data_IF_140118124741
#
_entry.id   IF_140118124741
#
_cell.length_a   1.000
_cell.length_b   1.000
_cell.length_c   1.000
_cell.angle_alpha   90.00
_cell.angle_beta   90.00
_cell.angle_gamma   90.00
#
_symmetry.space_group_name_H-M   'P 1'
#
loop_
_entity.id
_entity.type
_entity.pdbx_description
1 polymer ?
#
# COMPACT_ATOMS: atom_id res chain seq x y z
N UNK A 1 -1.98 -34.51 -29.62
CA UNK A 1 -2.67 -33.67 -30.40
C UNK A 1 -4.30 -33.88 -30.78
N UNK A 2 -4.70 -35.27 -29.88
CA UNK A 2 -6.24 -35.23 -30.08
C UNK A 2 -6.49 -35.74 -28.59
N UNK A 3 -6.60 -34.43 -27.43
CA UNK A 3 -7.11 -34.51 -26.62
C UNK A 3 -8.28 -34.00 -26.57
N UNK A 4 -9.44 -34.69 -25.67
CA UNK A 4 -11.03 -34.18 -25.82
C UNK A 4 -10.96 -32.61 -25.20
N UNK A 5 -10.12 -32.08 -23.53
CA UNK A 5 -10.65 -31.05 -23.41
C UNK A 5 -9.68 -29.97 -24.14
N UNK A 6 -8.96 -30.02 -25.30
CA UNK A 6 -8.45 -29.17 -26.11
C UNK A 6 -9.70 -28.75 -27.43
N UNK A 7 -10.18 -29.48 -27.80
CA UNK A 7 -11.48 -29.93 -28.10
C UNK A 7 -12.45 -29.56 -27.96
N UNK A 8 -12.77 -29.48 -26.36
CA UNK A 8 -13.87 -28.59 -25.61
C UNK A 8 -13.47 -27.01 -25.53
N UNK A 9 -12.15 -26.86 -24.68
CA UNK A 9 -11.85 -25.37 -25.26
C UNK A 9 -11.94 -24.67 -26.80
N UNK A 10 -11.12 -25.18 -27.86
CA UNK A 10 -11.72 -24.71 -29.12
C UNK A 10 -13.31 -24.75 -29.37
N UNK A 11 -13.97 -25.37 -29.07
CA UNK A 11 -15.43 -25.47 -28.93
C UNK A 11 -16.00 -24.31 -28.40
N UNK A 12 -15.82 -24.35 -27.45
CA UNK A 12 -16.10 -23.16 -26.31
C UNK A 12 -15.73 -22.19 -26.98
N UNK A 13 -14.67 -21.30 -26.82
CA UNK A 13 -14.17 -20.35 -27.70
C UNK A 13 -14.88 -19.74 -28.74
N UNK A 14 -14.96 -21.06 -29.49
CA UNK A 14 -15.94 -20.46 -31.03
C UNK A 14 -17.00 -19.98 -31.03
N UNK A 15 -17.66 -20.15 -29.97
CA UNK A 15 -18.98 -19.88 -29.36
C UNK A 15 -19.10 -18.37 -28.04
N UNK A 16 -18.03 -17.93 -28.49
CA UNK A 16 -17.50 -16.42 -27.46
C UNK A 16 -18.02 -16.29 -25.85
N UNK A 17 -17.42 -17.87 -25.69
CA UNK A 17 -17.27 -18.31 -24.12
C UNK A 17 -16.01 -18.03 -23.39
N UNK A 18 -15.91 -17.13 -22.30
CA UNK A 18 -14.90 -17.30 -21.28
C UNK A 18 -15.13 -18.96 -20.96
N UNK A 19 -13.40 -19.69 -20.88
CA UNK A 19 -13.52 -20.66 -20.92
C UNK A 19 -12.52 -21.09 -19.54
N UNK A 20 -12.21 -21.41 -18.85
CA UNK A 20 -11.24 -22.18 -17.73
C UNK A 20 -11.19 -23.12 -17.99
N UNK A 21 -9.92 -23.64 -18.09
CA UNK A 21 -9.41 -25.37 -18.32
C UNK A 21 -8.74 -25.27 -16.70
N UNK A 22 -9.63 -26.49 -16.11
CA UNK A 22 -8.98 -27.14 -14.77
C UNK A 22 -8.40 -28.20 -14.94
N UNK A 23 -6.61 -28.41 -14.16
CA UNK A 23 -5.90 -29.20 -14.88
C UNK A 23 -5.16 -29.41 -13.18
N UNK A 24 -5.42 -31.02 -13.15
CA UNK A 24 -4.93 -31.77 -11.97
C UNK A 24 -3.56 -32.14 -12.49
N UNK A 25 -2.25 -31.65 -11.83
CA UNK A 25 -1.37 -31.85 -12.25
C UNK A 25 -0.56 -33.16 -11.27
N UNK A 26 -1.04 -33.78 -11.88
CA UNK A 26 -0.13 -35.07 -11.92
C UNK A 26 0.88 -35.99 -12.30
N UNK A 27 1.21 -35.59 -13.17
CA UNK A 27 2.58 -35.80 -14.12
C UNK A 27 3.11 -34.65 -14.96
N UNK A 28 4.52 -34.69 -15.32
CA UNK A 28 4.92 -33.93 -16.54
C UNK A 28 3.75 -33.88 -18.07
N UNK A 29 3.08 -34.78 -18.55
CA UNK A 29 2.35 -34.81 -19.50
C UNK A 29 0.85 -34.15 -19.19
N UNK A 30 0.80 -33.52 -17.69
CA UNK A 30 -0.15 -32.65 -17.10
C UNK A 30 0.15 -31.64 -17.42
N UNK A 31 1.19 -31.21 -16.72
CA UNK A 31 2.11 -29.78 -17.52
C UNK A 31 2.18 -29.81 -18.67
N UNK A 32 2.52 -30.51 -20.02
CA UNK A 32 2.39 -30.16 -21.02
C UNK A 32 0.66 -29.99 -21.40
N UNK A 33 0.08 -30.35 -21.23
CA UNK A 33 -1.43 -30.30 -21.27
C UNK A 33 -1.77 -29.07 -21.01
N UNK A 34 -1.57 -28.58 -19.56
CA UNK A 34 -1.93 -27.52 -18.97
C UNK A 34 -1.27 -26.21 -20.26
N UNK A 35 -0.11 -26.45 -20.70
CA UNK A 35 0.45 -25.47 -21.49
C UNK A 35 -0.28 -25.26 -22.69
N UNK A 36 -0.72 -26.31 -23.43
CA UNK A 36 -1.61 -26.55 -24.31
C UNK A 36 -2.52 -25.59 -24.49
N UNK A 37 -3.30 -26.00 -23.21
CA UNK A 37 -4.85 -25.31 -22.61
C UNK A 37 -4.76 -23.64 -22.62
N UNK A 38 -3.36 -23.11 -21.71
CA UNK A 38 -3.37 -22.41 -21.65
C UNK A 38 -3.13 -20.87 -22.89
N UNK A 39 -2.58 -21.44 -23.87
CA UNK A 39 -2.91 -20.90 -25.26
C UNK A 39 -4.14 -20.61 -25.82
N UNK A 40 -5.21 -21.64 -25.67
CA UNK A 40 -6.44 -21.40 -26.17
C UNK A 40 -7.68 -20.69 -25.20
N UNK A 41 -7.40 -20.97 -23.69
CA UNK A 41 -7.95 -20.63 -22.37
C UNK A 41 -8.04 -19.22 -21.75
N UNK A 42 -9.04 -18.74 -21.50
CA UNK A 42 -8.85 -17.74 -20.76
C UNK A 42 -8.60 -17.48 -19.12
N UNK A 43 -8.49 -18.76 -18.74
CA UNK A 43 -7.89 -18.83 -16.96
C UNK A 43 -7.61 -20.57 -17.15
N UNK A 44 -6.67 -20.59 -16.49
CA UNK A 44 -5.69 -21.99 -16.25
C UNK A 44 -6.33 -22.04 -14.58
N UNK A 45 -6.97 -23.33 -14.39
CA UNK A 45 -6.52 -23.17 -13.07
C UNK A 45 -5.94 -24.84 -12.97
N UNK A 46 -4.78 -24.66 -12.19
CA UNK A 46 -3.74 -25.53 -11.86
C UNK A 46 -4.23 -25.97 -10.07
N UNK A 47 -4.43 -27.74 -10.24
CA UNK A 47 -4.48 -28.29 -9.14
C UNK A 47 -3.53 -28.95 -8.69
N UNK A 48 -2.12 -28.81 -7.61
CA UNK A 48 -1.37 -29.55 -7.77
C UNK A 48 -1.69 -30.25 -6.33
N UNK A 49 -0.81 -31.41 -5.80
CA UNK A 49 -1.30 -32.25 -4.78
C UNK A 49 0.02 -31.66 -3.38
N UNK A 50 1.27 -31.58 -4.35
CA UNK A 50 2.19 -30.90 -3.60
C UNK A 50 2.64 -29.88 -4.15
N UNK A 51 2.39 -28.58 -4.19
CA UNK A 51 3.27 -27.05 -4.94
C UNK A 51 4.64 -27.21 -4.70
N UNK A 52 5.56 -27.65 -3.71
CA UNK A 52 6.79 -28.00 -3.44
C UNK A 52 7.40 -29.23 -4.43
N UNK A 53 6.92 -30.04 -4.91
CA UNK A 53 7.12 -30.90 -6.24
C UNK A 53 6.67 -30.46 -7.33
N UNK A 54 6.28 -29.96 -8.26
CA UNK A 54 5.37 -29.48 -9.43
C UNK A 54 6.11 -28.50 -9.38
N UNK A 55 6.84 -27.73 -10.95
CA UNK A 55 7.11 -26.49 -10.64
C UNK A 55 6.35 -25.80 -11.66
N UNK A 56 5.67 -24.88 -10.85
CA UNK A 56 4.60 -23.72 -11.32
C UNK A 56 5.22 -23.03 -12.12
N UNK A 57 6.74 -22.65 -12.05
CA UNK A 57 7.61 -21.96 -12.62
C UNK A 57 7.59 -22.43 -14.38
N UNK A 58 7.56 -23.37 -14.68
CA UNK A 58 7.79 -24.39 -15.96
C UNK A 58 6.39 -23.84 -16.81
N UNK A 59 5.05 -24.03 -15.90
CA UNK A 59 3.75 -23.73 -16.66
C UNK A 59 4.04 -22.12 -17.20
N UNK A 60 4.36 -21.20 -16.49
CA UNK A 60 4.28 -19.94 -16.22
C UNK A 60 5.74 -19.45 -17.36
N UNK A 61 6.16 -20.14 -17.48
CA UNK A 61 7.31 -19.88 -18.10
C UNK A 61 6.79 -20.48 -19.62
N UNK A 62 6.54 -21.49 -19.74
CA UNK A 62 5.59 -21.65 -20.93
C UNK A 62 4.62 -20.46 -21.98
N UNK A 63 3.80 -20.01 -20.95
CA UNK A 63 2.55 -19.38 -21.41
C UNK A 63 3.00 -17.71 -21.14
N UNK A 64 4.47 -17.58 -20.85
CA UNK A 64 4.96 -15.77 -20.85
C UNK A 64 4.43 -15.13 -22.24
N UNK A 65 3.84 -14.62 -21.78
CA UNK A 65 3.40 -13.63 -23.01
C UNK A 65 1.70 -14.07 -23.48
N UNK A 66 1.06 -15.21 -23.23
CA UNK A 66 -0.38 -15.85 -23.75
C UNK A 66 -1.27 -14.38 -22.70
N UNK A 67 -2.16 -14.64 -23.29
CA UNK A 67 -3.86 -14.43 -22.64
C UNK A 67 -4.65 -14.50 -21.55
N UNK A 68 -4.11 -15.38 -21.35
CA UNK A 68 -4.22 -16.63 -20.11
C UNK A 68 -3.74 -16.10 -18.94
N UNK A 69 -5.26 -16.42 -17.92
CA UNK A 69 -4.74 -16.00 -16.52
C UNK A 69 -4.61 -17.33 -15.45
N UNK A 70 -3.69 -17.53 -14.82
CA UNK A 70 -3.11 -18.77 -14.10
C UNK A 70 -3.94 -18.61 -12.78
N UNK A 71 -4.42 -19.37 -12.59
CA UNK A 71 -4.81 -19.65 -11.29
C UNK A 71 -4.29 -21.14 -10.54
N UNK A 72 -3.66 -21.02 -9.11
CA UNK A 72 -3.21 -21.83 -8.41
C UNK A 72 -3.53 -22.45 -7.15
N UNK A 73 -4.54 -23.50 -7.35
CA UNK A 73 -5.67 -23.77 -6.03
C UNK A 73 -4.21 -24.41 -4.88
N UNK A 74 -4.60 -23.52 -3.72
CA UNK A 74 -3.65 -23.54 -2.87
C UNK A 74 -4.86 -24.28 -1.66
N UNK A 75 -4.28 -25.03 -0.56
CA UNK A 75 -4.60 -25.64 0.90
C UNK A 75 -4.76 -24.61 1.81
N UNK A 76 -3.55 -23.55 1.33
CA UNK A 76 -3.42 -22.91 3.01
C UNK A 76 -2.54 -21.69 2.75
N UNK A 77 -1.84 -20.89 3.88
CA UNK A 77 -0.93 -19.62 3.73
C UNK A 77 0.19 -20.18 2.99
N UNK A 78 1.04 -21.31 3.14
CA UNK A 78 2.25 -21.36 2.73
C UNK A 78 2.50 -22.03 1.39
N UNK A 79 1.35 -22.16 1.03
CA UNK A 79 1.05 -22.95 -0.67
C UNK A 79 0.63 -21.43 -1.13
N UNK A 80 -0.40 -20.69 -0.78
CA UNK A 80 -0.93 -19.54 -1.08
C UNK A 80 0.71 -17.87 -1.68
N UNK A 81 1.34 -18.31 -0.32
CA UNK A 81 2.52 -16.92 -0.41
C UNK A 81 3.43 -17.70 -1.62
N UNK A 82 3.87 -19.23 -1.29
CA UNK A 82 4.80 -19.64 -2.76
C UNK A 82 3.81 -19.36 -3.57
N UNK A 83 2.93 -19.69 -4.17
CA UNK A 83 2.27 -19.42 -5.68
C UNK A 83 2.28 -18.19 -6.09
N UNK A 84 1.97 -16.93 -5.22
CA UNK A 84 1.90 -15.86 -5.86
C UNK A 84 3.35 -15.05 -5.46
N UNK A 85 4.30 -15.60 -4.64
CA UNK A 85 5.94 -15.01 -4.42
C UNK A 85 6.92 -15.84 -5.85
N UNK A 86 6.37 -16.61 -6.81
CA UNK A 86 6.95 -17.71 -7.65
C UNK A 86 7.51 -16.96 -9.15
N UNK A 87 8.67 -16.41 -8.86
CA UNK A 87 9.02 -15.50 -10.11
C UNK A 87 8.91 -14.30 -9.76
N UNK A 88 9.13 -13.12 -11.08
CA UNK A 88 8.87 -11.74 -10.97
C UNK A 88 7.50 -11.05 -11.11
N UNK A 89 6.37 -12.78 -11.94
CA UNK A 89 5.25 -12.74 -12.50
C UNK A 89 4.15 -13.12 -11.90
N UNK A 90 4.71 -13.92 -10.82
CA UNK A 90 3.47 -15.00 -9.81
C UNK A 90 2.34 -15.51 -10.64
N UNK A 91 1.45 -16.00 -10.28
CA UNK A 91 0.21 -16.30 -10.71
C UNK A 91 -0.43 -14.97 -10.79
N UNK A 92 -1.69 -15.47 -11.65
CA UNK A 92 -2.79 -14.12 -11.74
C UNK A 92 -3.64 -14.03 -10.71
N UNK A 93 -3.90 -15.36 -9.56
CA UNK A 93 -4.39 -15.53 -8.35
C UNK A 93 -3.87 -17.06 -7.86
N UNK A 94 -5.17 -17.42 -6.60
CA UNK A 94 -5.18 -18.39 -6.24
C UNK A 94 -6.57 -18.80 -6.08
N UNK A 95 -6.59 -20.17 -5.79
CA UNK A 95 -7.99 -20.60 -5.69
C UNK A 95 -7.53 -21.36 -4.25
N UNK A 96 -8.24 -20.79 -2.99
CA UNK A 96 -8.37 -21.20 -1.73
C UNK A 96 -9.13 -22.54 -1.80
N UNK A 97 -8.68 -23.65 -1.20
CA UNK A 97 -9.44 -24.51 -1.15
C UNK A 97 -9.20 -25.37 0.23
N UNK A 98 -9.59 -24.20 1.47
CA UNK A 98 -8.79 -24.30 2.86
C UNK A 98 -9.59 -25.60 3.71
N UNK A 99 -8.55 -26.21 4.21
CA UNK A 99 -9.47 -27.74 5.38
C UNK A 99 -9.69 -26.54 6.62
N UNK A 100 -9.21 -25.52 7.19
CA UNK A 100 -9.55 -25.03 8.16
C UNK A 100 -9.99 -23.52 7.88
N UNK A 101 -11.19 -22.62 8.24
CA UNK A 101 -11.83 -21.23 8.01
C UNK A 101 -10.43 -20.30 8.14
N UNK A 102 -9.70 -20.71 9.51
CA UNK A 102 -8.70 -20.35 9.70
C UNK A 102 -7.21 -19.60 8.57
N UNK A 103 -7.31 -20.29 7.80
CA UNK A 103 -6.69 -20.23 6.83
C UNK A 103 -7.13 -19.09 5.59
N UNK A 104 -8.63 -19.08 5.75
CA UNK A 104 -9.06 -17.47 4.41
C UNK A 104 -8.82 -16.22 5.29
N UNK A 105 -8.78 -16.11 6.33
CA UNK A 105 -8.25 -14.94 6.81
C UNK A 105 -6.50 -14.86 6.97
N UNK A 106 -5.94 -15.80 6.70
CA UNK A 106 -4.41 -15.47 6.70
C UNK A 106 -4.01 -15.46 4.98
N UNK A 107 -5.05 -16.04 4.51
CA UNK A 107 -4.71 -15.55 2.50
C UNK A 107 -5.35 -14.54 2.58
N UNK A 108 -6.45 -13.77 3.00
CA UNK A 108 -6.96 -12.38 2.82
C UNK A 108 -6.32 -11.35 3.44
N UNK A 109 -5.27 -11.41 4.36
CA UNK A 109 -4.00 -10.39 4.87
C UNK A 109 -2.86 -10.69 4.38
N UNK A 110 -2.28 -11.80 3.21
CA UNK A 110 -1.37 -11.78 2.26
C UNK A 110 -1.74 -10.88 0.72
N UNK A 111 -2.96 -11.25 1.04
CA UNK A 111 -3.09 -10.44 -0.03
C UNK A 111 -3.23 -8.76 -0.38
N UNK A 112 -4.02 -8.50 1.11
CA UNK A 112 -3.51 -6.91 0.80
C UNK A 112 -1.99 -6.66 1.32
N UNK A 113 -1.26 -7.50 2.17
CA UNK A 113 0.18 -7.08 1.80
C UNK A 113 1.14 -7.61 0.29
N UNK A 114 0.12 -8.08 -0.39
CA UNK A 114 0.91 -8.39 -1.75
C UNK A 114 0.65 -6.69 -2.25
N UNK A 115 -0.72 -6.37 -1.92
CA UNK A 115 -1.30 -5.27 -3.16
C UNK A 115 -1.15 -3.66 -2.49
N UNK A 116 -0.68 -4.54 -0.89
CA UNK A 116 0.37 -2.99 -0.19
C UNK A 116 1.45 -2.21 -1.45
N UNK A 117 1.45 -1.07 -0.97
CA UNK A 117 2.88 0.09 -1.53
C UNK A 117 3.47 -0.28 -0.26
N UNK A 118 4.80 -0.18 -0.62
CA UNK A 118 6.08 -0.17 0.58
C UNK A 118 6.56 1.34 0.39
N UNK A 119 7.04 2.13 1.24
CA UNK A 119 6.76 3.51 0.81
C UNK A 119 8.21 3.67 1.67
N UNK A 120 9.28 3.82 0.97
CA UNK A 120 11.40 4.06 1.59
C UNK A 120 10.68 4.75 2.82
N UNK A 121 10.55 4.86 3.78
CA UNK A 121 10.74 5.90 5.09
C UNK A 121 11.87 6.38 5.55
N UNK A 122 12.57 7.53 5.37
CA UNK A 122 14.06 8.04 5.79
C UNK A 122 14.04 8.89 7.21
N UNK A 123 14.33 8.52 8.04
CA UNK A 123 15.17 9.48 9.36
C UNK A 123 15.44 10.99 9.13
N UNK A 124 14.62 12.17 8.95
CA UNK A 124 14.74 13.14 8.64
C UNK A 124 15.23 14.27 9.78
N UNK A 125 16.01 15.04 9.93
CA UNK A 125 16.55 15.73 11.25
C UNK A 125 15.94 17.26 11.33
N UNK A 126 15.19 17.15 12.42
CA UNK A 126 14.63 18.17 12.24
C UNK A 126 15.35 19.70 12.52
N UNK A 127 15.47 20.68 11.62
CA UNK A 127 16.56 21.87 11.04
C UNK A 127 15.51 22.96 11.65
N UNK A 128 14.38 23.20 12.31
CA UNK A 128 13.60 24.13 12.28
C UNK A 128 12.16 23.38 13.08
N UNK A 129 11.74 24.53 14.11
CA UNK A 129 10.27 24.09 14.84
C UNK A 129 9.97 25.61 15.09
N UNK A 130 8.90 25.93 14.82
CA UNK A 130 8.36 27.52 15.12
C UNK A 130 6.86 27.44 15.58
N UNK A 131 6.28 27.96 16.26
CA UNK A 131 4.89 28.17 16.29
C UNK A 131 4.72 29.39 15.35
N UNK A 132 3.74 29.50 14.29
CA UNK A 132 3.31 30.63 13.55
C UNK A 132 1.85 31.11 13.94
N UNK A 133 0.73 31.29 12.80
CA UNK A 133 0.06 31.93 13.18
C UNK A 133 -1.79 30.96 13.54
N UNK A 134 -2.62 31.37 13.03
CA UNK A 134 -3.57 30.47 13.26
C UNK A 134 -4.17 30.19 11.95
N UNK A 135 -4.28 28.73 11.28
CA UNK A 135 -5.01 28.57 10.21
C UNK A 135 -6.27 27.53 10.27
N UNK A 136 -6.65 27.41 8.75
CA UNK A 136 -7.31 26.33 8.57
C UNK A 136 -7.47 24.78 8.56
N UNK A 137 -7.05 23.35 9.73
CA UNK A 137 -6.37 22.78 9.59
C UNK A 137 -7.38 21.14 9.11
N UNK A 138 -6.71 20.45 8.98
CA UNK A 138 -8.05 19.19 8.38
C UNK A 138 -7.49 18.27 9.15
N UNK A 139 -8.65 16.80 9.90
CA UNK A 139 -8.48 16.49 10.37
C UNK A 139 -9.53 15.35 9.69
N UNK A 140 -8.79 14.29 9.27
CA UNK A 140 -9.70 13.12 8.96
C UNK A 140 -9.87 11.81 9.85
N UNK A 141 -11.31 11.61 10.26
CA UNK A 141 -11.40 10.50 10.38
C UNK A 141 -11.64 9.19 9.45
N UNK A 142 -11.41 8.49 9.44
CA UNK A 142 -11.45 6.95 8.61
C UNK A 142 -12.28 5.86 9.19
N UNK A 143 -12.56 5.26 8.08
CA UNK A 143 -13.66 3.59 8.49
C UNK A 143 -12.81 2.67 9.12
N UNK A 144 -11.39 2.84 9.25
CA UNK A 144 -10.53 1.95 10.00
C UNK A 144 -9.66 2.16 11.04
N UNK A 145 -9.19 1.23 11.64
CA UNK A 145 -8.23 1.76 13.08
C UNK A 145 -6.67 1.47 12.91
N UNK A 146 -6.30 2.27 13.09
CA UNK A 146 -4.90 2.41 12.96
C UNK A 146 -4.10 2.20 14.13
N UNK A 147 -2.76 1.30 14.24
CA UNK A 147 -1.77 1.44 15.69
C UNK A 147 -1.14 2.03 15.90
N UNK A 148 -0.40 1.80 17.06
CA UNK A 148 0.43 2.64 17.13
C UNK A 148 1.86 2.68 16.18
N UNK A 149 2.36 3.68 15.96
CA UNK A 149 3.14 3.76 14.80
C UNK A 149 2.83 4.17 13.36
N UNK A 150 1.16 4.21 13.48
CA UNK A 150 0.33 4.16 12.27
C UNK A 150 -0.18 5.62 12.25
N UNK A 151 0.16 5.98 10.93
CA UNK A 151 -0.66 7.51 10.68
C UNK A 151 -0.94 7.54 8.97
N UNK A 152 -0.49 8.85 8.43
CA UNK A 152 -0.68 9.31 6.85
C UNK A 152 0.78 10.25 6.16
N UNK A 153 0.74 9.64 5.33
CA UNK A 153 1.99 10.84 4.84
C UNK A 153 1.45 12.16 4.55
N UNK A 154 1.85 12.93 4.93
CA UNK A 154 0.93 14.45 4.87
C UNK A 154 2.43 15.46 4.61
N UNK A 155 2.37 16.48 3.58
CA UNK A 155 3.34 17.30 3.75
C UNK A 155 3.29 18.45 3.03
N UNK A 156 3.83 19.81 2.77
CA UNK A 156 3.64 21.16 2.40
C UNK A 156 4.13 20.40 0.51
N UNK A 157 4.47 19.83 0.08
CA UNK A 157 5.43 19.74 -1.10
C UNK A 157 4.76 17.97 -1.53
N UNK A 158 4.19 17.58 -2.52
CA UNK A 158 3.42 16.58 -3.08
C UNK A 158 4.62 15.12 -3.07
N UNK A 159 6.10 15.71 -3.19
CA UNK A 159 7.03 15.13 -3.23
C UNK A 159 7.69 14.43 -1.94
N UNK A 160 7.58 15.06 -0.76
CA UNK A 160 8.15 14.99 0.40
C UNK A 160 7.24 15.19 1.61
N UNK A 161 6.66 13.87 2.42
CA UNK A 161 5.72 13.90 2.97
C UNK A 161 6.57 13.14 4.16
N UNK A 162 5.49 13.90 5.88
CA UNK A 162 5.98 13.28 6.84
C UNK A 162 4.94 12.36 7.33
N UNK A 163 5.40 10.95 8.17
CA UNK A 163 4.41 10.53 8.73
C UNK A 163 3.87 10.64 10.31
N UNK A 164 2.60 11.71 9.70
CA UNK A 164 1.64 11.79 11.07
C UNK A 164 0.99 10.88 11.59
N UNK A 165 1.03 11.00 13.20
CA UNK A 165 0.29 9.70 13.38
C UNK A 165 -0.35 9.75 13.65
N UNK A 166 -1.41 8.57 13.70
CA UNK A 166 -2.54 8.41 14.38
C UNK A 166 -2.87 9.34 16.10
N UNK A 167 -4.31 9.72 16.26
CA UNK A 167 -4.79 9.46 17.55
C UNK A 167 -4.83 8.26 18.27
N UNK A 168 -3.82 7.91 18.13
CA UNK A 168 -4.02 5.88 18.31
C UNK A 168 -3.84 5.98 20.08
N UNK A 169 -2.71 7.15 20.55
CA UNK A 169 -2.28 7.19 22.15
C UNK A 169 -3.32 7.87 23.03
N UNK A 170 -4.01 7.23 24.33
CA UNK A 170 -4.37 7.35 25.19
C UNK A 170 -3.19 8.55 25.87
N UNK A 171 -4.48 10.08 26.47
CA UNK A 171 -3.49 10.71 27.46
C UNK A 171 -4.42 11.16 28.59
N UNK A 172 -3.56 11.65 29.94
CA UNK A 172 -4.94 11.83 30.83
C UNK A 172 -5.80 12.25 30.42
N UNK A 173 -5.72 13.03 29.31
CA UNK A 173 -7.05 14.16 29.36
C UNK A 173 -7.76 13.89 28.10
N UNK A 174 -7.22 13.16 27.57
CA UNK A 174 -7.77 12.50 25.79
C UNK A 174 -7.82 11.21 25.91
N UNK A 175 -9.04 10.44 25.55
CA UNK A 175 -9.18 9.01 25.11
C UNK A 175 -8.84 8.88 23.45
N UNK A 176 -8.09 7.97 22.93
CA UNK A 176 -7.28 7.75 21.57
C UNK A 176 -8.63 7.59 21.16
N UNK A 177 -8.53 8.07 19.48
CA UNK A 177 -9.30 7.68 18.69
C UNK A 177 -8.20 7.29 17.41
N UNK A 178 -8.11 5.81 17.10
CA UNK A 178 -6.91 5.61 16.24
C UNK A 178 -7.39 5.37 15.47
N UNK A 179 -8.79 6.11 14.71
CA UNK A 179 -9.34 6.22 13.76
C UNK A 179 -8.93 7.40 12.94
N UNK A 180 -8.48 8.68 13.24
CA UNK A 180 -8.33 9.94 13.24
C UNK A 180 -6.69 10.33 13.18
N UNK A 181 -5.99 10.72 12.35
CA UNK A 181 -5.57 11.68 11.79
C UNK A 181 -5.37 13.21 11.83
N UNK A 182 -4.91 14.03 12.45
CA UNK A 182 -4.77 15.40 12.18
C UNK A 182 -3.93 15.79 11.72
N UNK A 183 -4.45 15.80 10.40
CA UNK A 183 -3.27 15.87 9.14
C UNK A 183 -2.47 16.66 9.06
N UNK A 184 -2.75 18.18 8.76
CA UNK A 184 -2.26 19.07 8.44
C UNK A 184 -2.78 20.40 8.01
N UNK A 185 -2.50 21.60 7.19
CA UNK A 185 -3.47 22.36 6.72
C UNK A 185 -4.28 21.88 5.23
N UNK A 186 -5.16 23.22 5.16
CA UNK A 186 -6.02 22.57 4.17
C UNK A 186 -4.76 22.56 2.47
N UNK A 187 -3.81 23.42 2.51
CA UNK A 187 -3.06 22.85 1.53
C UNK A 187 -1.96 21.56 1.36
N UNK A 188 -1.98 20.93 2.48
CA UNK A 188 -0.68 20.09 2.56
C UNK A 188 -1.54 19.48 1.85
N UNK A 189 -0.40 18.41 1.01
CA UNK A 189 -0.44 16.85 0.36
C UNK A 189 -1.07 15.64 1.07
N UNK A 190 -1.91 14.93 1.13
CA UNK A 190 -2.01 13.62 1.51
C UNK A 190 -1.40 12.22 1.01
N UNK A 191 -0.96 10.92 1.06
CA UNK A 191 -0.95 10.42 -0.13
C UNK A 191 -1.99 9.35 -0.09
N UNK A 192 -2.43 8.87 -1.65
CA UNK A 192 -3.74 8.03 -2.10
C UNK A 192 -3.33 6.98 -2.78
N UNK A 193 -3.96 5.86 -2.69
CA UNK A 193 -3.48 4.65 -3.86
C UNK A 193 -2.96 4.99 -4.87
N UNK A 194 -2.09 4.61 -5.18
CA UNK A 194 -1.82 4.41 -6.69
C UNK A 194 -0.40 5.31 -6.43
N UNK A 195 0.03 5.44 -5.97
CA UNK A 195 1.43 6.67 -5.64
C UNK A 195 0.82 7.53 -6.23
N UNK A 196 0.04 8.88 -5.54
CA UNK A 196 -0.59 9.70 -5.88
C UNK A 196 -1.22 10.69 -5.14
N UNK A 197 -1.08 11.93 -4.99
CA UNK A 197 -0.85 12.53 -4.18
C UNK A 197 -2.49 13.85 -4.32
N UNK A 198 -3.32 13.89 -3.11
CA UNK A 198 -4.41 15.23 -3.31
C UNK A 198 -4.07 16.16 -2.09
N UNK A 199 -4.95 17.12 -2.16
CA UNK A 199 -4.95 18.53 -1.21
C UNK A 199 -5.98 17.47 -0.44
N UNK A 200 -5.63 17.82 1.42
CA UNK A 200 -6.46 17.39 2.51
C UNK A 200 -7.72 18.39 1.99
N UNK A 201 -7.86 19.37 1.59
CA UNK A 201 -9.09 20.39 1.25
C UNK A 201 -10.29 19.38 0.12
N UNK A 202 -9.49 18.96 -0.59
CA UNK A 202 -10.41 18.05 -1.22
C UNK A 202 -10.73 16.84 -0.92
N UNK A 203 -10.08 16.02 0.43
CA UNK A 203 -10.86 14.95 0.40
C UNK A 203 -12.53 15.73 0.78
N UNK A 204 -13.37 13.96 0.55
CA UNK A 204 -14.55 13.84 1.30
C UNK A 204 -14.77 12.91 1.54
N UNK A 205 -15.97 12.21 2.56
CA UNK A 205 -16.40 11.16 2.49
C UNK A 205 -16.63 10.15 1.19
N UNK A 206 -15.97 8.99 1.64
CA UNK A 206 -15.80 8.00 0.73
C UNK A 206 -14.64 7.92 -0.40
N UNK A 207 -13.90 9.21 -0.02
CA UNK A 207 -12.35 9.26 -0.56
C UNK A 207 -11.74 7.77 0.42
N UNK A 208 -10.35 7.36 -0.77
CA UNK A 208 -9.50 6.57 -0.35
C UNK A 208 -8.35 7.41 0.03
N UNK A 209 -7.79 6.89 1.11
CA UNK A 209 -6.27 7.43 1.68
C UNK A 209 -5.73 6.54 2.11
N UNK A 210 -3.96 6.66 2.16
CA UNK A 210 -3.39 5.58 2.77
C UNK A 210 -3.09 5.93 4.17
N UNK A 211 -3.04 4.82 4.81
CA UNK A 211 -2.63 4.87 6.65
C UNK A 211 -1.01 3.93 6.01
N UNK A 212 -0.09 4.66 6.91
CA UNK A 212 1.09 4.24 6.95
C UNK A 212 1.95 3.70 8.15
N UNK A 213 2.46 2.54 8.08
CA UNK A 213 3.08 2.15 9.35
C UNK A 213 4.51 2.36 9.42
N UNK A 214 5.33 2.23 10.77
CA UNK A 214 6.46 2.74 10.56
C UNK A 214 7.47 2.27 9.67
N UNK A 215 7.24 1.07 9.59
CA UNK A 215 8.23 0.35 8.86
C UNK A 215 7.90 0.41 6.74
N UNK A 216 7.01 1.25 6.98
CA UNK A 216 6.44 1.76 5.79
C UNK A 216 5.72 1.47 4.98
N UNK A 217 5.05 0.23 5.15
CA UNK A 217 3.58 -0.70 4.95
C UNK A 217 2.51 0.37 5.09
N UNK A 218 2.01 0.21 3.39
CA UNK A 218 0.39 0.98 3.84
C UNK A 218 -0.39 0.05 3.49
N UNK A 219 -1.75 0.41 3.94
CA UNK A 219 -3.03 -0.33 3.69
C UNK A 219 -3.96 0.95 3.30
N UNK A 220 -5.02 0.59 2.32
CA UNK A 220 -6.13 1.82 2.02
C UNK A 220 -6.97 1.74 3.09
N UNK A 221 -7.28 3.26 3.42
CA UNK A 221 -8.68 3.75 4.27
C UNK A 221 -9.15 4.62 3.72
N UNK A 222 -10.81 4.06 3.92
CA UNK A 222 -11.81 5.07 3.43
C UNK A 222 -12.05 6.00 4.21
N UNK A 223 -12.06 7.23 4.08
CA UNK A 223 -12.60 8.69 4.41
C UNK A 223 -14.02 8.41 5.24
N UNK A 224 -14.23 8.93 6.21
CA UNK A 224 -15.46 8.54 7.14
C UNK A 224 -16.22 9.94 7.22
N UNK A 225 -14.99 10.97 7.67
CA UNK A 225 -15.19 12.01 7.59
C UNK A 225 -14.24 13.39 7.70
N UNK A 226 -14.25 14.33 6.64
CA UNK A 226 -12.95 15.36 7.14
C UNK A 226 -14.08 16.91 7.52
N UNK A 227 -12.73 16.84 8.67
CA UNK A 227 -13.41 18.56 9.79
C UNK A 227 -12.10 19.37 9.45
N UNK A 228 -12.25 20.51 8.76
CA UNK A 228 -11.92 21.28 8.64
C UNK A 228 -12.14 22.57 10.25
N UNK A 229 -10.99 22.94 10.95
CA UNK A 229 -11.35 23.73 11.86
C UNK A 229 -10.17 24.79 12.25
N UNK A 230 -10.26 26.63 12.62
CA UNK A 230 -8.98 26.79 12.95
C UNK A 230 -8.73 26.74 14.14
N UNK A 231 -6.90 26.62 14.10
CA UNK A 231 -6.40 26.24 15.14
C UNK A 231 -4.94 26.60 15.06
N UNK A 232 -4.00 26.97 16.18
CA UNK A 232 -2.49 27.98 16.14
C UNK A 232 -1.82 26.72 15.15
N UNK A 233 -1.02 26.90 14.37
CA UNK A 233 0.07 26.60 13.52
C UNK A 233 1.45 26.63 13.97
N UNK A 234 2.35 25.11 13.82
CA UNK A 234 3.62 24.97 13.99
C UNK A 234 4.05 24.72 12.52
N UNK A 235 5.30 25.66 12.33
CA UNK A 235 6.14 25.18 10.98
C UNK A 235 6.94 24.18 11.52
N UNK A 236 7.29 22.88 10.63
CA UNK A 236 8.02 22.14 11.45
C UNK A 236 9.19 21.66 9.80
N UNK A 237 10.49 22.16 9.96
CA UNK A 237 10.95 21.95 8.77
C UNK A 237 12.01 20.27 9.05
N UNK A 238 12.22 19.57 8.29
CA UNK A 238 13.11 18.50 8.28
C UNK A 238 14.20 18.40 7.20
N UNK A 239 15.60 18.11 7.23
CA UNK A 239 16.61 17.88 6.58
C UNK A 239 17.03 16.58 6.12
N UNK A 240 17.48 15.61 5.08
CA UNK A 240 17.25 14.51 4.80
C UNK A 240 18.35 14.86 3.77
N UNK A 241 19.44 14.07 3.83
CA UNK A 241 20.63 14.21 2.89
C UNK A 241 20.53 16.30 1.53
N UNK A 242 20.63 17.05 2.74
CA UNK A 242 20.60 18.20 2.02
C UNK A 242 19.29 18.52 1.01
N UNK A 243 18.19 17.13 1.18
CA UNK A 243 16.97 18.14 0.94
C UNK A 243 16.23 18.30 1.98
N UNK A 244 15.62 19.64 1.74
CA UNK A 244 14.66 20.36 2.89
C UNK A 244 13.10 20.44 2.85
N UNK A 245 12.28 19.67 3.87
CA UNK A 245 11.10 19.51 3.52
C UNK A 245 10.18 20.53 4.82
N UNK A 246 9.32 20.53 4.32
CA UNK A 246 7.83 21.54 5.36
C UNK A 246 6.79 21.22 5.58
N UNK A 247 6.03 20.93 6.54
CA UNK A 247 4.74 20.62 6.72
C UNK A 247 4.80 22.19 8.22
N UNK A 248 3.13 22.04 8.18
CA UNK A 248 2.62 22.74 9.21
C UNK A 248 1.38 22.13 10.23
N UNK A 249 1.83 21.80 11.66
CA UNK A 249 1.03 20.82 12.16
C UNK A 249 0.18 21.76 13.10
N UNK A 250 -0.68 21.30 13.26
CA UNK A 250 -1.59 22.10 14.67
C UNK A 250 -0.73 22.06 15.87
N UNK A 251 -0.42 23.12 16.72
CA UNK A 251 0.74 23.27 18.30
C UNK A 251 -0.47 22.83 18.68
N UNK A 252 -0.50 21.08 19.42
CA UNK A 252 -0.95 20.44 20.20
C UNK A 252 -0.38 19.41 21.08
N UNK A 253 0.10 18.99 22.08
CA UNK A 253 0.51 17.82 22.38
C UNK A 253 -0.16 16.40 21.62
N UNK A 254 -1.45 16.13 21.22
CA UNK A 254 -2.03 15.35 20.68
C UNK A 254 -1.81 15.29 19.43
N UNK A 255 -0.67 15.95 18.55
CA UNK A 255 -0.91 15.79 17.24
C UNK A 255 1.13 15.28 17.68
N UNK A 256 1.17 14.42 17.05
CA UNK A 256 2.49 13.95 17.06
C UNK A 256 2.90 13.32 15.34
N UNK A 257 4.04 13.33 15.48
CA UNK A 257 4.87 12.49 14.13
C UNK A 257 6.10 11.36 14.57
N UNK A 258 6.02 10.53 13.71
CA UNK A 258 6.41 9.21 13.91
C UNK A 258 8.28 9.39 14.15
N UNK A 259 9.27 8.93 14.60
CA UNK A 259 10.65 9.13 15.00
C UNK A 259 11.03 7.83 14.45
N UNK A 260 12.34 8.05 14.31
CA UNK A 260 13.29 6.43 14.12
C UNK A 260 13.12 6.12 14.34
N UNK A 261 12.73 5.66 15.55
CA UNK A 261 12.49 4.30 16.62
C UNK A 261 10.78 3.84 16.19
N UNK A 262 10.20 4.63 16.09
CA UNK A 262 8.82 4.21 15.66
C UNK A 262 7.93 4.64 17.03
N UNK A 263 7.99 5.60 17.60
CA UNK A 263 7.42 6.06 18.61
C UNK A 263 6.88 7.53 18.14
N UNK A 264 5.61 8.14 18.50
CA UNK A 264 4.96 8.91 18.30
C UNK A 264 5.64 10.29 19.27
N UNK A 265 6.51 10.96 18.71
CA UNK A 265 6.58 12.73 19.34
C UNK A 265 5.47 14.15 19.42
N UNK A 266 5.16 14.11 19.87
CA UNK A 266 4.35 15.46 20.38
C UNK A 266 5.19 16.70 19.38
N UNK A 267 4.31 16.89 18.93
CA UNK A 267 4.88 18.49 17.66
C UNK A 267 4.82 19.61 18.83
N UNK A 268 4.17 19.79 19.79
CA UNK A 268 4.48 20.07 21.00
C UNK A 268 5.90 20.49 21.68
N UNK A 269 6.58 18.97 21.19
CA UNK A 269 7.95 18.39 22.41
C UNK A 269 8.36 18.41 21.22
N UNK A 270 8.96 18.20 19.86
CA UNK A 270 9.47 18.46 19.02
C UNK A 270 10.28 19.33 18.94
N UNK A 271 11.74 19.33 18.98
CA UNK A 271 13.15 20.14 18.69
C UNK A 271 13.94 19.79 17.26
N UNK A 272 15.07 20.67 17.65
CA UNK A 272 15.98 20.49 16.69
C UNK A 272 16.51 19.67 16.49
N UNK A 273 16.89 18.52 16.08
CA UNK A 273 18.01 17.68 16.37
C UNK A 273 17.13 16.67 16.35
N UNK A 274 15.77 16.62 16.64
CA UNK A 274 14.75 15.23 16.55
C UNK A 274 15.26 14.64 15.42
N UNK A 275 14.69 13.16 15.34
CA UNK A 275 14.76 12.47 14.20
C UNK A 275 13.00 11.57 14.00
N UNK A 276 12.52 12.30 12.76
CA UNK A 276 11.04 11.51 12.41
C UNK A 276 10.98 10.84 10.75
N UNK A 277 10.19 10.24 11.04
CA UNK A 277 9.97 9.49 9.29
C UNK A 277 9.19 10.71 8.55
N UNK A 278 10.03 10.42 7.54
CA UNK A 278 9.53 11.30 6.08
C UNK A 278 9.39 10.56 5.39
N UNK A 279 9.20 10.26 4.03
CA UNK A 279 8.90 9.59 2.54
C UNK A 279 9.10 10.77 1.58
N UNK A 280 10.14 10.43 0.52
CA UNK A 280 10.65 11.39 -0.57
C UNK A 280 10.21 10.18 -1.56
N UNK A 281 9.92 10.73 -2.55
CA UNK A 281 9.53 10.34 -3.61
C UNK A 281 11.04 10.59 -3.86
N UNK A 282 11.84 8.98 -4.77
CA UNK A 282 12.71 8.80 -5.25
C UNK A 282 13.24 9.90 -6.29
N UNK A 283 11.97 10.57 -7.41
CA UNK A 283 12.43 11.83 -8.36
C UNK A 283 12.15 13.16 -7.39
N UNK A 284 12.27 13.10 -6.60
CA UNK A 284 12.34 14.44 -5.70
C UNK A 284 14.27 14.87 -5.60
N UNK A 285 14.77 13.77 -5.47
CA UNK A 285 16.52 14.31 -5.27
C UNK A 285 16.54 15.05 -6.63
N UNK A 286 15.91 15.62 -7.10
CA UNK A 286 16.17 16.15 -8.49
C UNK A 286 16.39 18.03 -8.04
N UNK A 287 15.70 18.24 -6.84
CA UNK A 287 15.28 19.51 -6.43
C UNK A 287 16.84 20.40 -5.59
N UNK A 288 17.85 19.71 -5.94
CA UNK A 288 19.39 20.13 -5.50
C UNK A 288 19.82 20.95 -6.64
N UNK A 289 19.14 20.43 -8.33
CA UNK A 289 19.91 20.86 -9.39
C UNK A 289 19.24 20.57 -10.15
N UNK A 290 18.59 21.92 -10.86
CA UNK A 290 17.59 22.22 -12.06
C UNK A 290 17.38 21.11 -13.03
N UNK A 291 15.58 20.39 -12.46
CA UNK A 291 15.09 19.90 -13.36
C UNK A 291 14.30 21.42 -14.78
N UNK A 292 13.99 20.45 -15.98
CA UNK A 292 13.31 21.21 -16.62
C UNK A 292 11.87 21.07 -16.45
N UNK A 293 11.47 21.39 -15.42
CA UNK A 293 9.81 21.19 -15.13
C UNK A 293 9.51 22.89 -14.31
N UNK A 294 8.87 23.84 -14.70
CA UNK A 294 8.73 24.92 -14.83
C UNK A 294 8.06 25.19 -12.99
N UNK A 295 8.21 24.72 -12.04
CA UNK A 295 7.29 24.69 -10.91
C UNK A 295 8.23 24.89 -10.20
N UNK A 296 8.08 25.90 -8.96
CA UNK A 296 8.53 26.25 -7.77
C UNK A 296 7.86 26.38 -6.69
N UNK A 297 7.52 25.26 -5.60
CA UNK A 297 6.95 25.64 -4.18
C UNK A 297 8.34 26.01 -3.21
N UNK A 298 7.84 26.89 -2.15
CA UNK A 298 8.63 27.59 -1.47
C UNK A 298 7.81 27.71 -0.03
#
# INVERSE_FOLDING_TARGET
>A
RESKDLAAVNRLKRRDKKVAAYVEILSKKHEELAALLGKDADYLILLGRDWKVIPLENIIAGLQGEKVKIIAAVADYDEAKLALETMEHGTDGVLLCPHEISQIKKVAELMEKIQSENYELKAATISKVEPVGIGDRVCVDTCSMMQLGEGMLVGSYSQGLFLVHSESMESEYVASRPFRVNAGPVHAYVMTPGNKTKYLSELETGDEVLTVDKEGNSKVAIVGRVKIEKRPLMLVEGEYEGVVLRTLLQNAETIRLVSEDGKPISVADLKVGDKIMIYLDPNARHFGMAIEESIIEK
#
